data_IF_829150238358
#
_entry.id   IF_829150238358
#
_cell.length_a   1.000
_cell.length_b   1.000
_cell.length_c   1.000
_cell.angle_alpha   90.00
_cell.angle_beta   90.00
_cell.angle_gamma   90.00
#
_symmetry.space_group_name_H-M   'P 1'
#
loop_
_entity.id
_entity.type
_entity.pdbx_description
1 polymer ?
#
# COMPACT_ATOMS: atom_id res chain seq x y z
N UNK A 1 56.29 -20.51 -40.76
CA UNK A 1 56.16 -19.03 -41.93
C UNK A 1 55.49 -18.19 -41.00
N UNK A 2 55.88 -17.06 -41.25
CA UNK A 2 55.77 -15.26 -41.67
C UNK A 2 54.37 -14.84 -40.86
N UNK A 3 53.89 -13.92 -40.60
CA UNK A 3 55.23 -12.90 -39.70
C UNK A 3 53.85 -11.82 -39.57
N UNK A 4 54.70 -10.83 -38.36
CA UNK A 4 53.59 -9.83 -38.01
C UNK A 4 54.55 -8.37 -38.85
N UNK A 5 53.69 -7.63 -38.45
CA UNK A 5 53.99 -6.46 -37.42
C UNK A 5 52.98 -5.74 -37.39
N UNK A 6 52.67 -4.85 -36.15
CA UNK A 6 52.99 -3.96 -35.50
C UNK A 6 52.94 -2.48 -36.25
N UNK A 7 51.99 -1.81 -35.22
CA UNK A 7 52.78 -0.75 -34.50
C UNK A 7 51.17 0.24 -34.18
N UNK A 8 51.48 1.05 -33.29
CA UNK A 8 52.21 2.00 -32.09
C UNK A 8 51.39 3.43 -32.60
N UNK A 9 50.36 4.25 -32.26
CA UNK A 9 51.02 5.28 -32.10
C UNK A 9 50.14 5.99 -30.89
N UNK A 10 50.67 6.37 -30.11
CA UNK A 10 50.84 7.61 -28.43
C UNK A 10 49.73 8.98 -29.42
N UNK A 11 48.78 9.56 -28.43
CA UNK A 11 48.28 10.95 -28.15
C UNK A 11 48.33 10.91 -27.15
N UNK A 12 49.11 11.63 -25.80
CA UNK A 12 48.69 12.52 -24.98
C UNK A 12 48.74 14.20 -25.67
N UNK A 13 47.62 14.82 -25.07
CA UNK A 13 47.95 16.42 -24.77
C UNK A 13 47.10 16.60 -23.54
N UNK A 14 48.21 16.95 -22.70
CA UNK A 14 48.22 17.76 -21.74
C UNK A 14 47.31 19.17 -22.01
N UNK A 15 46.76 20.21 -21.30
CA UNK A 15 46.86 21.30 -21.35
C UNK A 15 45.85 21.88 -20.05
N UNK A 16 47.51 22.30 -19.04
CA UNK A 16 47.17 22.74 -17.93
C UNK A 16 46.12 24.12 -17.40
N UNK A 17 45.78 24.57 -16.09
CA UNK A 17 44.90 25.81 -15.97
C UNK A 17 45.27 26.96 -16.14
N UNK A 18 44.76 27.87 -15.68
CA UNK A 18 44.96 29.40 -15.45
C UNK A 18 43.89 29.49 -14.47
N UNK A 19 44.55 30.25 -13.37
CA UNK A 19 43.68 30.43 -11.94
C UNK A 19 43.92 32.33 -12.70
N UNK A 20 42.45 33.06 -12.19
CA UNK A 20 42.59 34.58 -12.06
C UNK A 20 41.98 34.76 -11.09
N UNK A 21 43.10 35.40 -10.25
CA UNK A 21 42.42 36.14 -8.98
C UNK A 21 41.69 37.51 -9.22
N UNK A 22 41.58 37.88 -8.26
CA UNK A 22 40.91 39.18 -7.90
C UNK A 22 41.26 40.27 -8.43
N UNK A 23 40.32 41.82 -8.41
CA UNK A 23 40.69 42.46 -7.06
C UNK A 23 38.98 43.18 -6.63
N UNK A 24 39.26 43.73 -5.45
CA UNK A 24 38.54 44.20 -4.85
C UNK A 24 38.92 45.95 -4.86
N UNK A 25 38.04 46.59 -5.34
CA UNK A 25 38.65 48.40 -5.06
C UNK A 25 37.07 48.88 -4.36
N UNK A 26 37.24 49.76 -2.75
CA UNK A 26 36.30 50.61 -2.25
C UNK A 26 36.49 51.87 -3.32
N UNK A 27 35.31 52.34 -3.69
CA UNK A 27 35.23 53.89 -3.21
C UNK A 27 33.85 54.68 -2.93
N UNK A 28 33.58 55.54 -2.22
CA UNK A 28 32.56 56.37 -1.68
C UNK A 28 31.89 57.13 -3.02
N UNK A 29 30.85 56.81 -2.63
CA UNK A 29 29.82 58.37 -2.01
C UNK A 29 29.27 59.45 -3.03
N UNK A 30 27.95 59.30 -3.48
CA UNK A 30 27.23 60.96 -3.63
C UNK A 30 26.09 60.88 -3.56
N UNK A 31 25.45 61.72 -2.97
CA UNK A 31 23.77 61.72 -2.85
C UNK A 31 23.10 61.98 -4.36
N UNK A 32 22.07 61.95 -4.58
CA UNK A 32 21.42 62.58 -5.69
C UNK A 32 19.68 61.77 -6.17
N UNK A 33 18.76 62.33 -5.16
CA UNK A 33 17.34 62.35 -5.83
C UNK A 33 16.51 61.25 -6.24
N UNK A 34 15.29 61.17 -5.68
CA UNK A 34 14.10 60.38 -6.00
C UNK A 34 14.01 60.15 -7.34
N UNK A 35 13.33 58.93 -7.83
CA UNK A 35 12.35 58.80 -8.87
C UNK A 35 11.93 56.99 -8.18
N UNK A 36 10.42 57.34 -7.71
CA UNK A 36 9.93 55.78 -7.08
C UNK A 36 9.38 55.45 -8.44
N UNK A 37 9.57 54.12 -8.85
CA UNK A 37 9.71 52.94 -9.70
C UNK A 37 9.11 51.90 -8.96
N UNK A 38 7.52 52.31 -9.12
CA UNK A 38 6.65 50.83 -8.49
C UNK A 38 7.15 49.49 -9.48
N UNK A 39 8.25 48.93 -8.89
CA UNK A 39 7.94 47.19 -9.52
C UNK A 39 8.11 46.47 -8.00
N UNK A 40 7.03 46.12 -7.62
CA UNK A 40 6.64 45.25 -6.97
C UNK A 40 6.92 43.45 -7.72
N UNK A 41 7.96 43.63 -6.67
CA UNK A 41 8.40 41.72 -7.56
C UNK A 41 7.52 40.83 -6.78
N UNK A 42 6.55 40.61 -7.36
CA UNK A 42 5.65 39.53 -6.73
C UNK A 42 6.64 38.03 -6.74
N UNK A 43 6.92 38.16 -5.35
CA UNK A 43 7.53 36.61 -5.10
C UNK A 43 5.74 36.08 -4.76
N UNK A 44 5.92 35.38 -5.64
CA UNK A 44 5.11 33.87 -5.91
C UNK A 44 5.72 32.91 -4.83
N UNK A 45 4.96 33.15 -3.46
CA UNK A 45 4.69 32.35 -2.70
C UNK A 45 3.82 31.33 -3.30
N UNK A 46 4.29 30.23 -4.34
CA UNK A 46 4.06 28.80 -4.15
C UNK A 46 3.60 28.53 -2.98
N UNK A 47 2.01 28.81 -2.73
CA UNK A 47 1.93 27.94 -1.32
C UNK A 47 1.94 26.44 -1.81
N UNK A 48 2.85 25.67 -1.55
CA UNK A 48 2.77 23.81 -1.91
C UNK A 48 1.54 23.78 -1.02
N UNK A 49 0.25 23.83 -1.56
CA UNK A 49 -0.55 23.07 -1.26
C UNK A 49 -0.62 21.77 -1.01
N UNK A 50 -0.68 21.42 0.64
CA UNK A 50 -0.88 20.00 0.73
C UNK A 50 -1.91 19.22 -0.13
N UNK A 51 -0.89 17.98 -0.57
CA UNK A 51 -1.99 17.05 -1.39
C UNK A 51 -3.52 16.76 -1.01
N UNK A 52 -4.49 16.67 -1.78
CA UNK A 52 -5.69 15.84 -0.84
C UNK A 52 -6.15 15.14 -0.12
N UNK A 53 -4.95 14.15 -0.88
CA UNK A 53 -4.73 12.86 0.11
C UNK A 53 -4.06 12.34 1.00
N UNK A 54 -3.35 13.45 1.48
CA UNK A 54 -3.20 13.47 2.85
C UNK A 54 -4.02 13.38 3.73
N UNK A 55 -4.89 14.34 3.35
CA UNK A 55 -6.46 14.79 4.71
C UNK A 55 -6.80 13.46 4.78
N UNK A 56 -6.75 12.42 4.42
CA UNK A 56 -7.61 11.38 4.53
C UNK A 56 -6.34 10.28 5.56
N UNK A 57 -5.26 10.67 5.21
CA UNK A 57 -4.28 9.64 5.71
C UNK A 57 -4.24 9.29 7.19
N UNK A 58 -4.45 10.05 8.43
CA UNK A 58 -4.80 9.29 9.64
C UNK A 58 -5.72 8.73 9.53
N UNK A 59 -7.19 8.99 8.98
CA UNK A 59 -8.63 8.19 8.73
C UNK A 59 -7.77 7.01 8.40
N UNK A 60 -7.79 6.47 7.20
CA UNK A 60 -6.56 5.44 6.92
C UNK A 60 -6.05 4.47 7.68
N UNK A 61 -5.13 5.06 8.12
CA UNK A 61 -4.19 4.57 9.30
C UNK A 61 -5.46 3.79 10.59
N UNK A 62 -5.86 4.62 10.56
CA UNK A 62 -6.55 4.15 12.22
C UNK A 62 -7.53 3.32 10.96
N UNK A 63 -8.31 3.26 10.47
CA UNK A 63 -9.20 2.38 9.87
C UNK A 63 -8.19 0.85 10.03
N UNK A 64 -7.22 1.04 9.38
CA UNK A 64 -6.37 -0.57 9.22
C UNK A 64 -5.89 -0.74 10.36
N UNK A 65 -5.92 0.01 11.70
CA UNK A 65 -5.58 -1.17 12.78
C UNK A 65 -6.56 -1.85 13.51
N UNK A 66 -8.02 -0.61 13.28
CA UNK A 66 -9.35 -1.14 13.35
C UNK A 66 -9.48 -2.68 12.89
N UNK A 67 -9.59 -2.44 11.77
CA UNK A 67 -10.02 -3.69 11.15
C UNK A 67 -8.78 -4.87 11.50
N UNK A 68 -7.40 -4.78 11.48
CA UNK A 68 -6.72 -5.58 12.10
C UNK A 68 -7.26 -6.40 13.27
N UNK A 69 -7.40 -5.29 14.51
CA UNK A 69 -7.81 -6.19 15.52
C UNK A 69 -9.45 -6.14 15.19
N UNK A 70 -9.98 -6.21 14.84
CA UNK A 70 -11.36 -7.25 14.13
C UNK A 70 -11.35 -8.82 13.83
N UNK A 71 -9.99 -8.89 12.58
CA UNK A 71 -9.78 -10.00 11.96
C UNK A 71 -8.85 -10.96 12.96
N UNK A 72 -7.99 -10.05 13.77
CA UNK A 72 -6.91 -11.00 14.66
C UNK A 72 -7.64 -11.42 16.13
N UNK A 73 -9.08 -10.70 16.14
CA UNK A 73 -9.80 -11.35 17.62
C UNK A 73 -10.15 -12.75 16.91
N UNK A 74 -10.38 -13.13 15.19
CA UNK A 74 -11.44 -14.01 14.89
C UNK A 74 -10.56 -15.34 15.04
N UNK A 75 -8.53 -15.07 14.75
CA UNK A 75 -7.80 -15.77 14.66
C UNK A 75 -6.60 -16.11 15.09
N UNK A 76 -6.05 -16.60 16.03
CA UNK A 76 -4.39 -16.81 16.04
C UNK A 76 -3.36 -17.38 15.02
N UNK A 77 -3.92 -18.61 14.32
CA UNK A 77 -3.07 -19.57 13.57
C UNK A 77 -2.97 -19.11 12.36
N UNK A 78 -4.36 -18.16 11.35
CA UNK A 78 -4.03 -18.10 10.31
C UNK A 78 -3.28 -16.60 10.02
N UNK A 79 -3.05 -16.24 8.57
CA UNK A 79 -2.20 -14.85 7.98
C UNK A 79 -3.08 -14.50 8.08
N UNK A 80 -2.69 -12.99 8.20
CA UNK A 80 -3.85 -12.02 7.69
C UNK A 80 -2.96 -11.03 6.72
N UNK A 81 -3.87 -10.43 5.87
CA UNK A 81 -3.51 -9.71 5.03
C UNK A 81 -4.94 -8.96 3.94
N UNK A 82 -4.50 -7.56 4.45
CA UNK A 82 -5.78 -7.16 3.69
C UNK A 82 -5.08 -5.42 3.12
N UNK A 83 -5.93 -4.64 2.49
CA UNK A 83 -5.57 -3.48 1.98
C UNK A 83 -6.58 -2.41 3.00
N UNK A 84 -6.38 -1.63 3.99
CA UNK A 84 -6.86 -0.63 4.20
C UNK A 84 -7.58 0.30 2.95
N UNK A 85 -6.35 1.11 1.81
CA UNK A 85 -6.65 1.63 0.95
C UNK A 85 -7.81 1.11 0.39
N UNK A 86 -7.53 -0.32 -0.36
CA UNK A 86 -8.60 -1.07 -1.22
C UNK A 86 -9.91 -0.76 -0.22
N UNK A 87 -10.08 -1.26 1.15
CA UNK A 87 -11.32 -1.47 1.54
C UNK A 87 -12.17 -0.14 1.54
N UNK A 88 -10.98 1.19 2.43
CA UNK A 88 -12.24 2.34 2.07
C UNK A 88 -12.06 2.96 1.02
N UNK A 89 -11.51 2.57 0.20
CA UNK A 89 -11.84 2.93 -1.11
C UNK A 89 -13.00 2.29 -1.71
N UNK A 90 -13.04 1.22 -1.60
CA UNK A 90 -14.45 0.45 -2.30
C UNK A 90 -15.63 0.82 -1.60
N UNK A 91 -15.97 1.17 0.10
CA UNK A 91 -16.67 1.87 0.44
C UNK A 91 -16.89 3.75 0.38
N UNK A 92 -16.22 4.44 0.28
CA UNK A 92 -16.16 5.57 -0.01
C UNK A 92 -17.01 5.43 -1.50
N UNK A 93 -16.39 4.89 -2.35
CA UNK A 93 -17.21 4.82 -3.52
C UNK A 93 -18.65 3.88 -3.22
N UNK A 94 -18.85 3.25 -3.21
CA UNK A 94 -20.46 3.13 -2.16
C UNK A 94 -21.31 3.94 -1.81
N UNK A 95 -20.52 4.78 -0.86
CA UNK A 95 -21.32 5.92 -0.10
C UNK A 95 -21.51 7.18 -0.94
N UNK A 96 -21.32 7.26 -2.06
CA UNK A 96 -22.22 7.84 -3.13
C UNK A 96 -23.36 7.74 -3.74
N UNK A 97 -23.92 6.27 -3.76
CA UNK A 97 -25.32 5.45 -3.79
C UNK A 97 -25.92 5.95 -2.63
N UNK A 98 -25.12 6.05 -1.09
CA UNK A 98 -25.78 5.25 -0.07
C UNK A 98 -26.98 7.33 0.01
N UNK A 99 -28.12 6.89 1.16
CA UNK A 99 -28.68 7.89 1.81
C UNK A 99 -29.17 7.60 3.10
N UNK A 100 -29.11 8.52 4.12
CA UNK A 100 -30.03 8.89 5.70
C UNK A 100 -29.06 7.80 6.63
N UNK A 101 -29.08 7.04 7.37
CA UNK A 101 -28.31 5.98 8.37
C UNK A 101 -27.18 5.08 7.80
N UNK A 102 -27.69 4.65 6.49
CA UNK A 102 -27.23 3.84 5.52
C UNK A 102 -25.46 4.84 4.71
N UNK A 103 -25.44 5.57 4.52
CA UNK A 103 -24.65 6.98 4.25
C UNK A 103 -23.60 7.12 5.58
N UNK A 104 -24.72 7.58 6.68
CA UNK A 104 -24.09 8.27 7.66
C UNK A 104 -23.16 6.99 8.40
N UNK A 105 -23.60 5.84 8.56
CA UNK A 105 -23.06 4.60 8.99
C UNK A 105 -21.38 4.14 8.32
N UNK A 106 -21.62 4.39 6.90
CA UNK A 106 -20.44 3.93 5.94
C UNK A 106 -19.47 5.37 6.05
N UNK A 107 -19.93 6.48 6.29
CA UNK A 107 -18.86 7.37 6.78
C UNK A 107 -17.98 7.36 8.30
N UNK A 108 -19.18 7.04 8.82
CA UNK A 108 -18.85 7.06 10.40
C UNK A 108 -17.60 5.90 10.30
N UNK A 109 -17.77 4.70 10.08
CA UNK A 109 -16.99 3.19 9.83
C UNK A 109 -15.65 3.33 9.19
N UNK A 110 -15.89 4.15 8.14
CA UNK A 110 -14.19 4.61 7.59
C UNK A 110 -13.89 6.06 8.16
N UNK A 111 -14.41 6.30 9.71
CA UNK A 111 -13.79 7.32 10.27
C UNK A 111 -13.92 8.69 9.93
N UNK A 112 -14.72 9.00 9.19
CA UNK A 112 -14.71 10.30 8.83
C UNK A 112 -15.95 10.94 9.61
N UNK A 113 -15.66 12.61 9.84
CA UNK A 113 -16.74 13.31 10.48
C UNK A 113 -16.73 14.29 9.71
N UNK A 114 -18.67 14.61 8.82
CA UNK A 114 -18.63 14.88 7.91
C UNK A 114 -19.12 16.85 8.30
N UNK A 115 -18.82 16.76 9.59
CA UNK A 115 -18.98 18.40 10.89
C UNK A 115 -17.82 18.91 10.39
N UNK A 116 -16.85 17.79 10.24
CA UNK A 116 -15.35 19.05 10.23
C UNK A 116 -14.56 18.57 9.10
N UNK A 117 -15.27 18.22 8.00
CA UNK A 117 -15.22 18.01 6.89
C UNK A 117 -16.32 17.97 5.66
N UNK A 118 -15.98 18.70 4.85
CA UNK A 118 -16.96 18.44 3.52
C UNK A 118 -16.68 17.20 2.67
N UNK A 119 -17.95 16.32 2.82
CA UNK A 119 -17.34 14.82 2.51
C UNK A 119 -17.25 15.17 0.76
N UNK A 120 -17.00 15.93 0.05
CA UNK A 120 -16.89 16.27 -0.97
C UNK A 120 -15.15 16.56 -1.01
N UNK A 121 -14.53 16.69 -0.48
CA UNK A 121 -13.12 16.60 -0.14
C UNK A 121 -13.02 15.55 0.44
N UNK A 122 -13.60 15.14 0.96
CA UNK A 122 -12.97 13.37 0.85
C UNK A 122 -12.88 12.10 -0.40
N UNK A 123 -14.08 12.77 -0.91
CA UNK A 123 -13.81 11.85 -2.68
C UNK A 123 -12.57 12.73 -3.53
N UNK A 124 -12.38 13.57 -3.44
CA UNK A 124 -11.55 14.49 -3.87
C UNK A 124 -10.29 13.47 -3.59
N UNK A 125 -10.21 13.70 -1.99
CA UNK A 125 -9.10 12.93 -1.61
C UNK A 125 -8.61 11.46 -2.11
N UNK A 126 -9.70 10.87 -2.22
CA UNK A 126 -9.73 9.12 -2.72
C UNK A 126 -9.28 9.40 -3.99
N UNK A 127 -10.34 10.20 -4.95
CA UNK A 127 -9.75 10.65 -6.04
C UNK A 127 -8.09 10.81 -6.48
N UNK A 128 -7.19 11.77 -5.69
CA UNK A 128 -6.13 12.13 -5.78
C UNK A 128 -5.48 11.06 -5.10
N UNK A 129 -5.62 10.33 -4.44
CA UNK A 129 -4.62 9.30 -3.80
C UNK A 129 -4.64 7.88 -4.60
N UNK A 130 -5.86 7.22 -5.51
CA UNK A 130 -6.07 6.22 -6.86
C UNK A 130 -5.42 6.66 -8.16
N UNK A 131 -5.35 8.45 -8.36
CA UNK A 131 -4.70 8.54 -9.29
C UNK A 131 -3.02 8.77 -9.00
N UNK A 132 -2.71 8.91 -7.93
CA UNK A 132 -1.09 8.64 -7.29
C UNK A 132 -0.72 7.72 -7.24
N UNK A 133 -1.22 6.68 -7.04
CA UNK A 133 -1.06 4.91 -6.53
C UNK A 133 -0.80 4.65 -8.04
N UNK A 134 -1.83 4.86 -9.05
CA UNK A 134 -1.86 4.32 -10.27
C UNK A 134 -1.13 4.70 -11.52
N UNK A 135 -0.12 6.04 -11.03
CA UNK A 135 -0.09 6.96 -12.06
C UNK A 135 1.69 5.91 -12.51
N UNK A 136 1.68 6.33 -14.14
CA UNK A 136 2.41 5.37 -15.07
C UNK A 136 4.00 5.54 -14.31
N UNK A 137 4.00 6.70 -14.11
CA UNK A 137 5.99 7.22 -13.21
C UNK A 137 5.92 5.96 -12.23
N UNK A 138 4.77 6.09 -11.55
CA UNK A 138 4.97 4.95 -10.06
C UNK A 138 5.56 4.20 -10.31
N UNK A 139 6.96 3.29 -9.76
CA UNK A 139 7.53 2.41 -10.02
C UNK A 139 7.15 1.27 -9.46
N UNK A 140 6.32 1.34 -8.53
CA UNK A 140 5.44 0.59 -8.18
C UNK A 140 4.90 -0.67 -8.76
N UNK A 141 4.64 -1.87 -8.59
CA UNK A 141 3.87 -2.71 -9.32
C UNK A 141 2.76 -2.86 -8.34
N UNK A 142 1.92 -1.77 -8.77
CA UNK A 142 0.23 -1.99 -7.94
C UNK A 142 -0.76 -1.87 -8.79
N UNK A 143 -1.36 -3.10 -8.34
CA UNK A 143 -2.61 -2.95 -9.30
C UNK A 143 -3.72 -3.52 -8.07
N UNK A 144 -4.79 -1.93 -8.41
CA UNK A 144 -6.15 -2.31 -7.71
C UNK A 144 -6.97 -1.71 -8.24
N UNK A 145 -8.27 -2.08 -7.91
CA UNK A 145 -9.65 -1.82 -8.66
C UNK A 145 -10.86 -2.32 -7.48
N UNK A 146 -11.70 -1.47 -8.04
CA UNK A 146 -13.38 -2.12 -7.68
C UNK A 146 -14.44 -2.45 -9.04
N UNK A 147 -15.11 -3.26 -8.63
CA UNK A 147 -15.73 -3.82 -9.36
C UNK A 147 -17.55 -3.33 -8.66
N UNK A 148 -18.58 -3.27 -9.68
CA UNK A 148 -19.80 -2.89 -9.10
C UNK A 148 -20.67 -4.11 -9.64
N UNK A 149 -21.59 -4.97 -9.63
CA UNK A 149 -22.02 -5.76 -10.02
C UNK A 149 -23.60 -5.70 -9.50
N UNK A 150 -24.46 -5.54 -10.42
CA UNK A 150 -26.05 -4.90 -9.84
C UNK A 150 -26.98 -5.91 -10.47
N UNK A 151 -27.68 -6.13 -9.93
CA UNK A 151 -28.79 -6.87 -10.85
C UNK A 151 -29.51 -6.38 -12.26
N UNK A 152 -29.44 -7.48 -13.08
CA UNK A 152 -29.86 -6.82 -14.50
C UNK A 152 -31.45 -6.27 -14.07
N UNK A 153 -31.90 -5.16 -14.89
CA UNK A 153 -33.40 -4.56 -15.08
C UNK A 153 -33.44 -3.40 -13.88
N UNK A 154 -32.39 -3.14 -13.44
CA UNK A 154 -32.47 -2.16 -12.53
C UNK A 154 -31.84 -0.68 -13.62
N UNK A 155 -32.53 0.52 -13.23
CA UNK A 155 -31.99 1.63 -13.82
C UNK A 155 -31.10 2.28 -13.19
N UNK A 156 -29.91 2.22 -13.51
CA UNK A 156 -28.55 3.28 -12.66
C UNK A 156 -28.48 4.13 -13.05
N UNK A 157 -28.77 5.13 -12.06
CA UNK A 157 -28.78 6.81 -12.21
C UNK A 157 -27.15 7.07 -12.49
N UNK A 158 -27.30 8.30 -13.95
CA UNK A 158 -26.48 8.49 -14.31
C UNK A 158 -25.10 9.14 -13.69
N UNK A 159 -25.56 9.80 -12.53
CA UNK A 159 -24.86 10.66 -11.68
C UNK A 159 -23.68 9.62 -11.29
N UNK A 160 -24.49 8.35 -10.67
CA UNK A 160 -23.70 7.94 -9.44
C UNK A 160 -22.68 6.89 -10.68
N UNK A 161 -23.42 6.97 -12.12
CA UNK A 161 -22.18 5.85 -12.53
C UNK A 161 -20.88 6.42 -13.06
N UNK A 162 -21.16 8.24 -13.91
CA UNK A 162 -20.23 9.17 -13.84
C UNK A 162 -19.35 9.46 -12.33
N UNK A 163 -20.14 9.47 -11.04
CA UNK A 163 -18.91 9.70 -10.15
C UNK A 163 -18.64 8.49 -9.74
N UNK A 164 -18.50 7.12 -9.78
CA UNK A 164 -18.03 6.25 -9.87
C UNK A 164 -16.71 5.93 -10.71
N UNK A 165 -16.86 6.45 -12.20
CA UNK A 165 -15.78 6.35 -12.91
C UNK A 165 -14.93 7.17 -12.98
N UNK A 166 -15.61 8.79 -12.49
CA UNK A 166 -14.35 9.96 -12.35
C UNK A 166 -13.41 10.15 -11.29
N UNK A 167 -13.96 9.74 -10.41
CA UNK A 167 -13.25 9.53 -8.89
C UNK A 167 -13.15 8.70 -8.33
N UNK A 168 -13.29 7.22 -8.81
CA UNK A 168 -13.24 6.20 -8.58
C UNK A 168 -12.15 5.27 -9.04
N UNK A 169 -12.31 5.59 -10.13
CA UNK A 169 -12.00 5.15 -11.55
C UNK A 169 -12.12 3.44 -12.25
N UNK A 170 -13.59 3.31 -11.47
CA UNK A 170 -14.37 2.21 -11.27
C UNK A 170 -15.64 2.11 -12.25
N UNK A 171 -15.89 0.75 -12.34
CA UNK A 171 -17.08 0.51 -13.52
C UNK A 171 -18.44 -0.02 -12.00
N UNK A 172 -19.68 0.31 -12.89
CA UNK A 172 -20.43 -0.63 -12.69
C UNK A 172 -21.25 -1.79 -13.94
N UNK A 173 -21.59 -2.40 -13.87
CA UNK A 173 -21.85 -3.66 -14.36
C UNK A 173 -23.73 -4.34 -13.93
N UNK A 174 -24.24 -4.54 -15.03
CA UNK A 174 -25.79 -4.48 -14.99
C UNK A 174 -25.46 -6.57 -15.21
N UNK A 175 -26.19 -7.06 -14.44
CA UNK A 175 -25.55 -9.00 -14.28
C UNK A 175 -26.91 -9.40 -14.02
N UNK A 176 -27.01 -10.85 -14.37
CA UNK A 176 -27.53 -11.87 -14.06
C UNK A 176 -27.31 -12.52 -13.15
N UNK A 177 -27.86 -12.40 -11.99
CA UNK A 177 -27.40 -13.09 -10.69
C UNK A 177 -28.37 -14.41 -10.55
N UNK A 178 -29.57 -14.70 -11.57
CA UNK A 178 -30.40 -15.78 -11.84
C UNK A 178 -29.32 -17.13 -12.47
N UNK A 179 -28.28 -16.88 -12.85
CA UNK A 179 -27.67 -17.62 -13.32
C UNK A 179 -26.36 -17.80 -12.73
N UNK A 180 -26.07 -18.22 -11.62
CA UNK A 180 -24.89 -17.75 -10.52
C UNK A 180 -24.08 -18.02 -11.30
N UNK A 181 -23.38 -19.49 -11.84
CA UNK A 181 -22.49 -19.74 -12.42
C UNK A 181 -21.65 -18.43 -13.28
N UNK A 182 -22.27 -18.03 -14.71
CA UNK A 182 -22.57 -17.61 -15.67
C UNK A 182 -21.83 -16.06 -14.29
N UNK A 183 -22.63 -15.72 -13.90
CA UNK A 183 -22.35 -14.45 -12.91
C UNK A 183 -21.15 -14.30 -12.27
N UNK A 184 -20.85 -15.88 -12.06
CA UNK A 184 -19.22 -15.69 -10.65
C UNK A 184 -18.71 -16.01 -11.25
N UNK A 185 -18.66 -16.25 -13.40
CA UNK A 185 -17.34 -16.36 -14.50
C UNK A 185 -17.06 -14.62 -14.50
N UNK A 186 -18.14 -14.19 -14.85
CA UNK A 186 -18.38 -13.05 -15.64
C UNK A 186 -17.30 -11.43 -13.93
N UNK A 187 -17.98 -11.77 -13.01
CA UNK A 187 -16.97 -11.48 -11.74
C UNK A 187 -15.78 -11.61 -11.79
N UNK A 188 -15.32 -13.25 -11.90
CA UNK A 188 -13.76 -13.63 -11.55
C UNK A 188 -12.96 -13.20 -13.03
N UNK A 189 -13.41 -13.27 -13.88
CA UNK A 189 -13.24 -12.85 -15.56
C UNK A 189 -12.65 -11.21 -15.46
N UNK A 190 -13.60 -10.57 -14.73
CA UNK A 190 -13.21 -9.19 -14.40
C UNK A 190 -12.18 -8.84 -13.36
N UNK A 191 -12.16 -9.55 -12.68
CA UNK A 191 -11.24 -9.59 -11.62
C UNK A 191 -9.41 -10.09 -12.58
N UNK A 192 -9.86 -11.55 -12.54
CA UNK A 192 -8.48 -12.24 -13.27
C UNK A 192 -7.76 -11.22 -14.56
N UNK A 193 -8.71 -10.30 -14.83
CA UNK A 193 -8.04 -9.38 -16.47
C UNK A 193 -7.78 -8.14 -15.84
N UNK A 194 -8.13 -7.58 -14.61
CA UNK A 194 -7.62 -6.55 -13.93
C UNK A 194 -6.30 -6.33 -12.97
N UNK A 195 -6.38 -7.73 -12.87
CA UNK A 195 -4.96 -8.24 -12.33
C UNK A 195 -3.74 -9.15 -13.48
N UNK A 196 -4.25 -8.93 -14.67
CA UNK A 196 -3.22 -9.97 -15.42
C UNK A 196 -3.50 -11.32 -15.22
N UNK A 197 -3.89 -11.82 -14.46
CA UNK A 197 -3.85 -13.33 -13.91
C UNK A 197 -3.15 -13.44 -12.71
N UNK A 198 -2.92 -12.50 -12.00
CA UNK A 198 -2.64 -12.33 -10.63
C UNK A 198 -3.69 -13.14 -9.39
N UNK A 199 -4.69 -12.51 -9.67
CA UNK A 199 -5.98 -12.92 -8.87
C UNK A 199 -7.07 -13.54 -9.70
N UNK A 200 -7.44 -15.09 -9.65
CA UNK A 200 -8.22 -16.12 -10.07
C UNK A 200 -9.46 -16.25 -9.02
N UNK A 201 -10.16 -16.82 -9.54
CA UNK A 201 -11.50 -17.43 -8.88
C UNK A 201 -12.33 -16.74 -7.69
N UNK A 202 -11.99 -15.41 -7.55
CA UNK A 202 -11.86 -14.79 -6.22
C UNK A 202 -13.64 -15.13 -5.70
N UNK A 203 -14.65 -14.99 -6.42
CA UNK A 203 -16.17 -15.34 -5.89
C UNK A 203 -15.86 -16.97 -6.75
N UNK A 204 -16.04 -17.53 -5.41
CA UNK A 204 -16.14 -19.24 -4.92
C UNK A 204 -18.08 -20.00 -5.53
N UNK A 205 -18.59 -18.57 -4.50
CA UNK A 205 -19.78 -18.91 -4.13
C UNK A 205 -20.60 -17.85 -4.41
N UNK A 206 -21.83 -17.80 -5.24
CA UNK A 206 -22.78 -16.95 -5.06
C UNK A 206 -24.19 -17.29 -5.13
N UNK A 207 -24.98 -16.61 -4.19
CA UNK A 207 -26.03 -16.92 -3.85
C UNK A 207 -27.05 -16.22 -5.13
N UNK A 208 -28.17 -17.24 -5.66
CA UNK A 208 -29.10 -16.84 -6.52
C UNK A 208 -30.06 -15.44 -6.02
N UNK A 209 -30.22 -15.14 -4.72
CA UNK A 209 -31.08 -13.91 -4.24
C UNK A 209 -29.54 -12.71 -4.45
N UNK A 210 -28.82 -12.94 -5.01
CA UNK A 210 -27.31 -11.52 -5.04
C UNK A 210 -28.64 -11.04 -5.95
N UNK A 211 -28.50 -9.64 -5.41
CA UNK A 211 -28.98 -8.30 -6.46
C UNK A 211 -27.65 -7.20 -6.43
N UNK A 212 -26.53 -7.33 -5.63
CA UNK A 212 -25.66 -6.39 -5.82
C UNK A 212 -24.62 -6.86 -5.12
N UNK A 213 -23.43 -7.18 -5.89
CA UNK A 213 -21.81 -7.34 -5.39
C UNK A 213 -21.01 -6.61 -5.64
N UNK A 214 -20.27 -6.54 -4.56
CA UNK A 214 -18.91 -5.21 -4.71
C UNK A 214 -17.61 -6.46 -4.25
N UNK A 215 -16.89 -6.43 -5.34
CA UNK A 215 -15.11 -7.03 -5.65
C UNK A 215 -14.21 -5.77 -5.42
N UNK A 216 -13.13 -5.83 -4.72
CA UNK A 216 -12.08 -5.09 -4.34
C UNK A 216 -11.21 -6.23 -4.12
N UNK A 217 -9.95 -5.51 -5.12
CA UNK A 217 -8.79 -6.54 -5.41
C UNK A 217 -7.65 -5.23 -5.33
N UNK A 218 -6.45 -5.91 -4.58
CA UNK A 218 -5.04 -5.43 -4.60
C UNK A 218 -4.05 -6.33 -4.68
N UNK A 219 -3.33 -5.97 -5.44
CA UNK A 219 -1.97 -6.88 -5.86
C UNK A 219 -0.80 -6.00 -6.19
N UNK A 220 0.07 -6.10 -5.11
CA UNK A 220 1.35 -5.52 -4.68
C UNK A 220 2.67 -6.52 -5.24
N UNK A 221 3.65 -5.99 -6.36
CA UNK A 221 4.69 -6.21 -6.01
C UNK A 221 6.29 -5.73 -6.62
N UNK A 222 6.40 -5.09 -5.32
CA UNK A 222 7.95 -3.98 -5.34
C UNK A 222 9.00 -4.81 -5.70
N UNK A 223 9.94 -3.31 -6.68
CA UNK A 223 11.68 -3.78 -6.13
C UNK A 223 12.21 -3.43 -4.86
N UNK A 224 12.70 -3.80 -4.29
CA UNK A 224 13.66 -3.78 -3.31
C UNK A 224 14.73 -2.02 -3.68
N UNK A 225 15.24 -1.34 -2.88
CA UNK A 225 16.18 -0.37 -3.47
C UNK A 225 17.29 -0.95 -3.27
N UNK A 226 17.71 -1.91 -2.31
CA UNK A 226 18.71 -3.08 -1.90
C UNK A 226 18.17 -4.29 -1.73
N UNK A 227 18.54 -5.45 -3.27
CA UNK A 227 17.66 -6.40 -3.06
C UNK A 227 18.97 -7.73 -2.42
N UNK A 228 17.86 -8.98 -2.29
CA UNK A 228 18.77 -9.81 -1.86
C UNK A 228 19.09 -10.82 -3.32
N UNK A 229 20.55 -11.50 -2.44
CA UNK A 229 21.39 -12.61 -3.58
C UNK A 229 20.28 -13.60 -3.69
N UNK A 230 20.30 -14.12 -5.01
CA UNK A 230 19.33 -15.72 -5.21
C UNK A 230 20.51 -16.86 -4.63
N UNK A 231 21.54 -16.56 -4.54
CA UNK A 231 22.32 -17.66 -3.96
C UNK A 231 22.52 -18.01 -2.48
N UNK A 232 21.91 -16.82 -2.00
CA UNK A 232 22.08 -16.58 -0.57
C UNK A 232 20.77 -17.27 0.56
N UNK A 233 19.72 -17.14 -0.72
CA UNK A 233 18.61 -18.09 -0.08
C UNK A 233 18.78 -19.68 0.02
N UNK A 234 18.06 -19.52 1.63
CA UNK A 234 18.41 -21.20 1.45
C UNK A 234 17.36 -21.74 2.47
N UNK A 235 17.11 -22.82 1.96
CA UNK A 235 15.47 -23.68 3.19
C UNK A 235 16.25 -23.80 4.76
N UNK A 236 15.27 -23.07 5.35
CA UNK A 236 15.33 -23.41 6.53
C UNK A 236 13.92 -23.40 7.30
N UNK A 237 14.23 -23.56 9.07
CA UNK A 237 12.79 -23.75 9.72
C UNK A 237 12.42 -22.36 9.82
N UNK A 238 11.09 -22.66 10.19
CA UNK A 238 10.25 -21.72 10.39
C UNK A 238 9.45 -22.16 11.48
N UNK A 239 9.39 -21.23 12.99
CA UNK A 239 8.00 -21.96 14.16
C UNK A 239 7.42 -21.33 13.89
N UNK A 240 6.13 -21.39 13.33
CA UNK A 240 5.07 -21.39 13.53
C UNK A 240 3.87 -21.19 15.08
N UNK A 241 4.32 -22.33 15.31
CA UNK A 241 4.31 -22.25 17.27
C UNK A 241 5.15 -23.38 18.09
N UNK A 242 4.75 -23.69 19.11
CA UNK A 242 5.96 -24.09 20.19
C UNK A 242 5.91 -25.66 19.17
N UNK A 243 4.95 -26.37 18.76
CA UNK A 243 5.09 -27.53 18.10
C UNK A 243 4.97 -27.76 16.81
N UNK A 244 4.81 -26.67 15.63
CA UNK A 244 4.80 -26.41 14.67
C UNK A 244 5.94 -25.66 14.12
N UNK A 245 6.55 -26.39 13.19
CA UNK A 245 7.97 -25.90 12.34
C UNK A 245 7.55 -26.35 10.58
N UNK A 246 7.82 -25.66 9.98
CA UNK A 246 7.83 -25.01 8.56
C UNK A 246 9.04 -25.00 8.02
N UNK A 247 9.28 -26.09 6.84
CA UNK A 247 10.64 -25.51 5.87
C UNK A 247 10.27 -24.06 5.01
N UNK A 248 10.65 -23.29 4.71
CA UNK A 248 10.61 -21.89 4.01
C UNK A 248 11.62 -21.59 3.73
N UNK A 249 12.17 -21.00 2.11
CA UNK A 249 13.20 -20.67 1.63
C UNK A 249 13.37 -18.90 2.26
N UNK A 250 14.64 -18.93 2.85
CA UNK A 250 14.63 -17.69 3.97
C UNK A 250 15.70 -17.32 2.59
N UNK A 251 15.65 -16.36 2.71
CA UNK A 251 16.15 -15.39 1.67
C UNK A 251 17.68 -14.39 2.80
N UNK A 252 18.97 -14.39 2.62
CA UNK A 252 19.52 -13.98 3.81
C UNK A 252 20.90 -12.40 3.00
N UNK A 253 21.08 -11.48 3.60
CA UNK A 253 21.66 -10.44 3.39
C UNK A 253 22.54 -10.05 4.46
N UNK A 254 23.39 -9.54 4.25
CA UNK A 254 24.60 -8.87 5.82
C UNK A 254 24.80 -7.68 5.02
N UNK A 255 24.47 -6.43 5.63
CA UNK A 255 24.81 -5.66 5.20
C UNK A 255 24.05 -4.12 6.03
N UNK A 256 23.57 -2.93 5.48
CA UNK A 256 23.37 -1.62 6.10
C UNK A 256 21.62 -1.91 6.20
N UNK A 257 21.09 -2.08 7.11
CA UNK A 257 19.68 -1.99 7.65
C UNK A 257 18.96 -1.28 8.39
N UNK A 258 17.89 -0.12 8.26
CA UNK A 258 16.87 0.55 9.04
C UNK A 258 16.13 -0.37 9.92
N UNK A 259 17.23 -0.88 11.10
CA UNK A 259 16.88 -1.85 12.23
C UNK A 259 16.98 -1.46 13.56
N UNK A 260 16.34 -2.06 14.20
CA UNK A 260 16.56 -1.69 15.61
C UNK A 260 15.36 -2.43 16.99
N UNK A 261 15.66 -2.75 17.42
CA UNK A 261 14.99 -3.33 18.58
C UNK A 261 13.98 -2.29 19.59
N UNK A 262 13.18 -2.98 19.69
CA UNK A 262 12.21 -1.53 20.13
C UNK A 262 11.66 -1.92 22.05
N UNK A 263 12.93 -1.58 22.92
CA UNK A 263 11.85 -2.26 23.91
C UNK A 263 10.39 -2.39 24.69
N UNK A 264 10.09 -0.99 24.78
CA UNK A 264 8.28 -0.83 25.06
C UNK A 264 7.44 -1.93 24.02
N UNK A 265 8.15 -2.35 22.66
CA UNK A 265 7.49 -3.36 22.12
C UNK A 265 7.80 -4.85 22.45
N UNK A 266 8.86 -4.39 23.00
CA UNK A 266 9.34 -5.96 23.27
C UNK A 266 9.35 -7.07 21.24
N UNK A 267 9.90 -5.78 20.43
CA UNK A 267 9.92 -6.28 19.34
C UNK A 267 11.14 -6.00 18.50
N UNK A 268 11.61 -5.96 17.34
CA UNK A 268 12.38 -5.67 16.07
C UNK A 268 11.88 -4.99 14.98
N UNK A 269 12.12 -4.04 14.77
CA UNK A 269 11.33 -3.03 13.88
C UNK A 269 12.71 -2.98 12.87
N UNK A 270 11.72 -3.48 11.34
CA UNK A 270 13.10 -3.34 10.26
C UNK A 270 12.07 -2.52 9.15
N UNK A 271 12.81 -1.33 8.41
CA UNK A 271 12.07 -0.87 7.69
C UNK A 271 13.33 -1.09 6.57
N UNK A 272 12.26 -1.20 5.14
CA UNK A 272 13.12 -1.77 4.27
C UNK A 272 12.43 -0.99 3.00
N UNK A 273 13.14 -0.26 2.18
CA UNK A 273 12.82 1.26 1.05
C UNK A 273 12.50 -0.04 -0.32
N UNK A 274 11.55 0.50 -0.89
CA UNK A 274 11.37 -0.53 -2.48
C UNK A 274 11.60 0.55 -3.41
N UNK A 275 12.10 0.77 -4.38
CA UNK A 275 12.09 1.64 -5.70
C UNK A 275 10.90 2.12 -5.66
N UNK A 276 11.15 3.65 -5.66
CA UNK A 276 9.52 4.02 -5.89
C UNK A 276 9.08 4.79 -4.51
N UNK A 277 8.20 4.66 -3.75
CA UNK A 277 7.81 5.72 -2.78
C UNK A 277 7.10 4.65 -1.75
N UNK A 278 7.14 3.36 -1.85
CA UNK A 278 6.82 2.03 -0.84
C UNK A 278 7.69 1.68 0.04
N UNK A 279 7.46 1.45 1.16
CA UNK A 279 8.11 1.30 2.27
C UNK A 279 7.51 0.07 2.64
N UNK A 280 8.59 -1.29 3.19
CA UNK A 280 7.70 -2.18 3.85
C UNK A 280 8.40 -2.17 5.59
N UNK A 281 7.52 -2.34 6.44
CA UNK A 281 7.48 -2.21 7.90
C UNK A 281 7.55 -3.44 8.22
N UNK A 282 8.23 -4.03 8.90
CA UNK A 282 8.65 -5.76 9.25
C UNK A 282 8.43 -5.29 11.05
N UNK A 283 7.89 -6.39 11.46
CA UNK A 283 7.97 -6.50 13.06
C UNK A 283 7.85 -7.54 13.81
N UNK A 284 8.88 -8.02 14.32
CA UNK A 284 9.21 -9.43 14.68
C UNK A 284 9.05 -8.98 16.48
N UNK A 285 8.23 -9.41 16.87
CA UNK A 285 7.91 -9.73 18.77
C UNK A 285 8.79 -10.83 19.14
N UNK A 286 9.44 -10.51 20.34
CA UNK A 286 10.09 -11.35 20.93
C UNK A 286 9.40 -12.56 21.54
N UNK A 287 9.99 -13.97 21.77
CA UNK A 287 9.09 -14.97 21.70
C UNK A 287 7.76 -14.44 23.67
N UNK A 288 6.76 -14.72 22.63
CA UNK A 288 5.37 -15.15 23.38
C UNK A 288 5.35 -13.01 23.96
N UNK A 289 5.81 -12.41 22.86
CA UNK A 289 5.16 -10.69 23.09
C UNK A 289 4.09 -10.33 22.00
N UNK A 290 3.57 -11.05 20.98
CA UNK A 290 2.95 -10.85 19.50
C UNK A 290 1.40 -10.00 19.83
N UNK A 291 0.92 -10.65 21.39
CA UNK A 291 -0.61 -10.33 21.69
C UNK A 291 -0.26 -8.66 22.25
N UNK A 292 1.28 -8.24 23.48
CA UNK A 292 1.29 -7.27 24.06
C UNK A 292 1.79 -6.25 22.09
N UNK A 293 2.51 -6.77 21.50
CA UNK A 293 2.53 -6.00 20.19
C UNK A 293 1.41 -5.09 19.48
N UNK A 294 0.59 -6.35 19.35
CA UNK A 294 -1.49 -6.10 18.29
C UNK A 294 -1.90 -5.41 19.49
N UNK A 295 -1.70 -5.33 20.43
CA UNK A 295 -2.44 -4.32 21.09
C UNK A 295 -2.05 -2.73 21.33
N UNK A 296 -0.99 -2.91 20.95
CA UNK A 296 0.16 -1.49 20.96
C UNK A 296 -0.43 -1.02 19.88
N UNK A 297 -1.19 -1.49 18.58
CA UNK A 297 -1.14 -1.04 17.20
C UNK A 297 -1.62 0.48 17.32
N UNK A 298 -1.36 1.33 16.49
CA UNK A 298 -1.54 2.76 16.69
C UNK A 298 -0.98 3.59 15.49
N UNK A 299 -2.06 4.55 14.96
CA UNK A 299 -0.97 5.82 13.62
C UNK A 299 -0.30 6.40 13.96
N UNK A 300 -0.26 6.67 15.74
CA UNK A 300 0.46 7.81 16.48
C UNK A 300 2.07 6.32 16.47
N UNK A 301 2.41 5.11 16.88
CA UNK A 301 3.00 3.98 16.42
C UNK A 301 3.71 4.18 15.29
N UNK A 302 2.93 3.93 14.37
CA UNK A 302 3.28 4.09 12.96
C UNK A 302 4.20 5.30 12.75
N UNK A 303 3.35 6.34 12.67
CA UNK A 303 4.38 7.67 12.48
C UNK A 303 6.02 7.45 13.19
N UNK A 304 5.76 6.92 14.14
CA UNK A 304 7.13 6.65 15.04
C UNK A 304 8.27 5.90 14.00
N UNK A 305 7.61 4.34 13.47
CA UNK A 305 8.73 3.83 12.87
C UNK A 305 9.22 5.01 11.95
N UNK A 306 8.16 5.36 10.85
CA UNK A 306 8.49 6.17 9.40
C UNK A 306 9.59 7.51 9.92
N UNK A 307 9.42 7.94 11.37
CA UNK A 307 10.46 8.91 11.48
C UNK A 307 11.87 8.54 12.01
N UNK A 308 11.82 7.41 13.17
CA UNK A 308 13.28 7.07 13.50
C UNK A 308 13.67 5.33 12.64
N UNK A 309 14.50 6.39 11.84
CA UNK A 309 15.08 5.71 11.09
C UNK A 309 17.08 5.52 12.03
N UNK A 310 17.24 4.02 11.98
CA UNK A 310 18.16 3.70 12.91
C UNK A 310 19.37 2.50 12.17
N UNK A 311 19.96 2.96 11.16
CA UNK A 311 20.57 2.32 10.37
C UNK A 311 21.75 1.72 10.87
N UNK A 312 21.95 0.68 11.02
CA UNK A 312 23.32 -0.31 11.83
C UNK A 312 23.41 -1.49 10.10
N UNK A 313 24.69 -1.96 10.88
CA UNK A 313 24.94 -3.20 10.33
C UNK A 313 24.38 -4.71 10.72
N UNK A 314 23.92 -5.24 9.95
CA UNK A 314 23.32 -7.06 10.27
C UNK A 314 23.26 -7.81 9.42
N UNK A 315 23.24 -9.04 9.87
CA UNK A 315 23.01 -9.87 9.06
C UNK A 315 21.14 -10.43 9.54
N UNK A 316 20.50 -9.96 7.93
CA UNK A 316 19.44 -9.93 8.22
C UNK A 316 18.98 -11.76 7.28
N UNK A 317 17.89 -12.41 7.87
CA UNK A 317 17.38 -13.58 7.60
C UNK A 317 15.77 -13.17 7.42
N UNK A 318 15.06 -13.25 6.05
CA UNK A 318 13.84 -12.65 6.03
C UNK A 318 12.70 -13.82 4.66
N UNK A 319 11.73 -14.52 5.27
CA UNK A 319 11.14 -15.70 4.23
C UNK A 319 11.00 -15.00 2.74
N UNK A 320 11.22 -15.64 1.91
CA UNK A 320 10.69 -15.46 0.78
C UNK A 320 8.97 -16.07 1.23
N UNK A 321 7.87 -15.61 0.52
CA UNK A 321 6.75 -16.10 0.76
C UNK A 321 5.79 -15.00 -0.40
N UNK A 322 4.84 -15.81 -0.68
CA UNK A 322 3.51 -14.81 -1.34
C UNK A 322 2.74 -15.12 -0.20
N UNK A 323 1.93 -13.72 0.11
CA UNK A 323 0.52 -14.07 1.14
C UNK A 323 -0.36 -13.23 0.51
N UNK A 324 -1.81 -13.68 0.57
CA UNK A 324 -3.15 -13.44 0.24
C UNK A 324 -4.24 -13.50 1.61
N UNK A 325 -5.01 -12.39 1.60
CA UNK A 325 -5.92 -12.64 2.22
C UNK A 325 -6.85 -12.35 1.12
N UNK A 326 -8.46 -12.86 1.58
CA UNK A 326 -9.42 -13.16 1.01
C UNK A 326 -10.57 -12.78 2.46
N UNK A 327 -11.66 -11.74 2.12
CA UNK A 327 -12.48 -11.30 3.33
C UNK A 327 -13.78 -11.05 2.47
N UNK A 328 -14.87 -11.72 3.67
CA UNK A 328 -16.27 -11.64 3.26
C UNK A 328 -16.17 -9.82 4.13
N UNK A 329 -16.58 -8.80 3.37
CA UNK A 329 -16.62 -7.39 3.98
C UNK A 329 -17.60 -7.62 4.99
N UNK A 330 -19.12 -8.07 4.89
CA UNK A 330 -20.49 -7.92 5.22
C UNK A 330 -20.24 -8.02 6.62
N UNK A 331 -19.41 -9.79 7.16
CA UNK A 331 -18.94 -9.96 8.46
C UNK A 331 -17.90 -8.75 9.37
N UNK A 332 -17.19 -8.49 8.94
CA UNK A 332 -16.08 -7.52 9.05
C UNK A 332 -16.45 -6.54 9.96
N UNK A 333 -17.43 -5.68 8.71
CA UNK A 333 -17.24 -3.99 8.59
C UNK A 333 -18.95 -4.07 9.35
N UNK A 334 -19.53 -4.92 9.53
CA UNK A 334 -20.71 -5.39 10.52
C UNK A 334 -20.17 -4.79 11.76
N UNK A 335 -19.46 -5.70 12.56
CA UNK A 335 -18.56 -5.61 13.75
C UNK A 335 -18.18 -4.16 14.06
N UNK A 336 -17.65 -3.15 12.71
CA UNK A 336 -16.90 -2.22 13.03
C UNK A 336 -18.49 -0.68 12.65
N UNK A 337 -19.49 -1.31 12.62
CA UNK A 337 -20.78 -0.65 12.56
C UNK A 337 -21.49 -0.11 11.54
N UNK A 338 -20.98 -0.49 10.35
CA UNK A 338 -21.52 -0.50 8.78
C UNK A 338 -22.38 -1.59 8.40
N UNK A 339 -24.00 -1.87 8.90
CA UNK A 339 -24.60 -2.28 9.08
C UNK A 339 -25.64 -2.32 8.22
N UNK A 340 -25.87 -1.20 7.77
CA UNK A 340 -27.70 -1.23 7.01
C UNK A 340 -27.15 -1.86 5.73
N UNK A 341 -26.46 -1.29 5.07
CA UNK A 341 -26.11 -1.37 3.93
C UNK A 341 -26.09 -3.01 3.14
N UNK A 342 -25.99 -3.50 4.16
CA UNK A 342 -26.01 -5.41 4.10
C UNK A 342 -27.56 -5.45 3.98
N UNK A 343 -28.39 -4.83 4.75
CA UNK A 343 -29.65 -5.27 5.41
C UNK A 343 -30.51 -4.63 4.27
N UNK A 344 -31.88 -5.08 3.89
CA UNK A 344 -32.94 -5.06 3.98
C UNK A 344 -33.72 -3.77 4.50
N UNK A 345 -32.91 -3.03 5.25
CA UNK A 345 -33.12 -1.93 5.34
C UNK A 345 -32.30 -0.64 4.81
N UNK A 346 -31.10 -0.79 3.89
CA UNK A 346 -30.57 -0.53 3.02
C UNK A 346 -31.06 0.72 2.22
N UNK A 347 -30.78 2.11 2.60
CA UNK A 347 -30.45 3.23 1.56
C UNK A 347 -29.54 3.48 0.56
N UNK A 348 -30.30 2.91 -0.56
CA UNK A 348 -28.83 2.76 -2.11
C UNK A 348 -29.74 3.76 -2.99
N UNK A 349 -30.96 4.73 -2.74
CA UNK A 349 -31.62 5.41 -3.99
C UNK A 349 -30.53 6.00 -4.79
N UNK A 350 -29.13 6.56 -4.21
CA UNK A 350 -28.27 7.00 -5.16
C UNK A 350 -27.92 6.40 -6.19
N UNK A 351 -28.17 5.08 -6.41
CA UNK A 351 -27.34 4.47 -7.36
C UNK A 351 -28.76 3.75 -8.42
N UNK A 352 -29.74 3.73 -7.72
CA UNK A 352 -31.28 3.40 -8.75
C UNK A 352 -32.84 3.57 -7.49
N UNK A 353 -33.39 4.35 -8.04
CA UNK A 353 -34.87 4.53 -7.87
C UNK A 353 -36.08 3.33 -7.98
N UNK A 354 -35.25 2.39 -8.30
CA UNK A 354 -36.10 0.90 -8.79
C UNK A 354 -35.70 0.19 -7.63
N UNK A 355 -37.13 0.20 -6.92
CA UNK A 355 -36.40 -0.94 -5.66
C UNK A 355 -35.69 -1.00 -4.73
N UNK A 356 -35.70 -2.13 -3.86
CA UNK A 356 -35.26 -1.83 -2.58
C UNK A 356 -33.62 -2.48 -3.30
N UNK A 357 -32.62 -2.16 -3.22
CA UNK A 357 -31.43 -2.85 -3.63
C UNK A 357 -30.23 -2.48 -1.99
N UNK A 358 -30.09 -3.77 -1.48
CA UNK A 358 -29.25 -3.74 -0.59
C UNK A 358 -27.70 -4.38 -1.49
N UNK A 359 -26.42 -4.39 -0.12
CA UNK A 359 -25.40 -5.19 -1.13
C UNK A 359 -25.33 -6.65 -0.26
N UNK A 360 -25.30 -7.29 -0.97
CA UNK A 360 -25.74 -8.98 -0.80
C UNK A 360 -24.68 -9.38 -0.79
N UNK A 361 -23.56 -8.77 -1.31
CA UNK A 361 -22.13 -9.95 -1.13
C UNK A 361 -20.97 -8.28 -0.97
N UNK A 362 -20.37 -8.28 -0.58
CA UNK A 362 -18.51 -7.45 -0.89
C UNK A 362 -17.63 -8.34 -0.22
N UNK A 363 -16.72 -8.73 -1.05
CA UNK A 363 -15.30 -9.51 -0.93
C UNK A 363 -14.22 -8.54 -1.53
N UNK A 364 -12.94 -8.36 -0.41
CA UNK A 364 -11.55 -8.19 -0.56
C UNK A 364 -10.66 -9.02 -1.14
N UNK A 365 -9.53 -8.77 -1.89
CA UNK A 365 -8.47 -9.62 -1.99
C UNK A 365 -7.72 -8.78 -2.17
N UNK A 366 -6.55 -8.88 -1.45
CA UNK A 366 -4.58 -8.60 -1.58
C UNK A 366 -4.15 -9.98 -1.60
N UNK A 367 -3.02 -9.16 -2.17
CA UNK A 367 -2.03 -10.02 -2.78
C UNK A 367 -0.59 -9.62 -2.59
N UNK A 368 0.03 -10.24 -1.69
CA UNK A 368 1.60 -10.06 -1.27
C UNK A 368 2.78 -10.75 -2.12
N UNK A 369 3.64 -10.64 -3.15
CA UNK A 369 4.93 -11.46 -3.24
C UNK A 369 5.93 -10.33 -2.92
N UNK A 370 6.87 -11.23 -1.87
CA UNK A 370 8.27 -10.88 -1.25
C UNK A 370 8.82 -11.50 -1.52
N UNK A 371 10.21 -11.53 -2.78
CA UNK A 371 11.25 -12.25 -2.89
C UNK A 371 12.43 -11.44 -3.53
N UNK A 372 13.56 -12.13 -3.33
CA UNK A 372 15.08 -11.56 -3.33
C UNK A 372 15.15 -10.24 -3.95
N UNK A 373 14.28 -10.01 -4.92
CA UNK A 373 14.73 -8.78 -6.21
C UNK A 373 13.43 -7.85 -6.08
N UNK A 374 12.42 -8.24 -5.50
CA UNK A 374 11.46 -7.55 -5.36
C UNK A 374 10.31 -7.51 -6.97
N UNK A 375 11.11 -7.73 -7.95
CA UNK A 375 10.68 -7.70 -9.42
C UNK A 375 11.87 -7.10 -10.27
N UNK A 376 12.16 -8.18 -10.97
CA UNK A 376 12.95 -8.08 -12.45
C UNK A 376 14.22 -7.35 -12.47
N UNK A 377 15.49 -7.69 -11.50
CA UNK A 377 16.66 -6.85 -11.17
C UNK A 377 17.26 -7.18 -12.83
N UNK A 378 17.79 -5.92 -13.40
CA UNK A 378 19.36 -5.90 -14.13
C UNK A 378 19.94 -5.49 -13.03
N UNK A 379 21.23 -6.63 -13.17
CA UNK A 379 22.20 -6.83 -12.38
C UNK A 379 23.22 -5.38 -11.39
N UNK A 380 22.69 -5.37 -11.00
CA UNK A 380 23.30 -3.66 -9.77
C UNK A 380 24.26 -4.79 -8.85
N UNK A 381 25.50 -5.06 -8.93
CA UNK A 381 26.46 -5.58 -8.02
C UNK A 381 26.30 -4.47 -7.03
N UNK A 382 25.44 -4.84 -5.71
CA UNK A 382 25.53 -4.13 -4.47
C UNK A 382 27.11 -4.25 -3.57
N UNK A 383 27.79 -3.23 -3.52
CA UNK A 383 29.18 -3.58 -2.85
C UNK A 383 28.65 -2.70 -1.43
N UNK A 384 27.98 -3.22 -0.42
CA UNK A 384 28.45 -2.66 0.76
C UNK A 384 29.45 -3.34 1.25
N UNK A 385 30.00 -1.73 2.35
CA UNK A 385 30.99 -2.26 3.27
C UNK A 385 31.13 -3.30 4.41
N UNK A 386 31.79 -4.45 4.50
CA UNK A 386 31.80 -5.56 5.35
C UNK A 386 32.26 -5.09 6.72
N UNK A 387 31.35 -5.00 7.72
CA UNK A 387 31.58 -4.46 8.96
C UNK A 387 33.11 -5.19 9.26
N UNK A 388 33.77 -4.40 10.32
CA UNK A 388 34.91 -5.02 11.04
C UNK A 388 34.93 -6.22 12.32
N UNK A 389 33.56 -6.10 12.43
CA UNK A 389 32.96 -7.25 13.33
C UNK A 389 31.44 -7.72 12.88
N UNK A 390 31.15 -8.97 13.74
CA UNK A 390 30.30 -9.93 13.75
C UNK A 390 29.15 -9.35 14.13
N UNK A 391 28.07 -8.53 12.79
CA UNK A 391 26.86 -7.42 13.34
C UNK A 391 26.13 -8.65 13.78
N UNK A 392 24.97 -8.12 14.75
CA UNK A 392 23.70 -9.09 14.73
C UNK A 392 23.24 -9.77 14.04
N UNK A 393 22.74 -10.91 14.52
CA UNK A 393 21.30 -12.10 13.26
C UNK A 393 20.42 -11.28 13.76
N UNK A 394 19.43 -11.02 12.71
CA UNK A 394 18.07 -11.07 13.08
C UNK A 394 17.55 -11.51 11.90
N UNK A 395 16.53 -12.65 12.85
CA UNK A 395 16.28 -13.67 12.15
C UNK A 395 14.72 -13.94 11.92
N UNK A 396 14.17 -13.42 11.18
CA UNK A 396 12.83 -13.40 11.22
C UNK A 396 11.94 -15.25 10.54
N UNK A 397 12.21 -15.52 11.71
CA UNK A 397 12.06 -17.21 11.30
C UNK A 397 10.89 -17.85 12.80
N UNK A 398 10.13 -16.90 13.05
CA UNK A 398 8.89 -16.69 13.66
C UNK A 398 7.55 -15.81 13.54
N UNK A 399 6.92 -15.70 13.88
CA UNK A 399 5.65 -14.86 13.24
C UNK A 399 5.98 -13.58 13.40
N UNK A 400 5.37 -12.48 11.92
CA UNK A 400 5.64 -11.12 12.74
C UNK A 400 4.52 -10.53 11.76
N UNK A 401 4.68 -9.53 12.16
CA UNK A 401 3.84 -8.40 11.28
C UNK A 401 4.28 -7.29 9.72
N UNK A 402 3.65 -6.84 9.32
CA UNK A 402 4.31 -6.58 7.90
C UNK A 402 3.29 -5.05 7.80
N UNK A 403 3.59 -4.50 7.59
CA UNK A 403 3.20 -2.77 6.67
C UNK A 403 3.87 -2.60 5.62
N UNK A 404 3.04 -2.53 4.70
CA UNK A 404 3.25 -1.50 3.32
C UNK A 404 2.58 -0.09 3.69
N UNK A 405 3.74 0.52 2.98
CA UNK A 405 3.26 2.01 3.28
C UNK A 405 4.08 2.78 2.05
N UNK A 406 2.83 4.03 1.95
CA UNK A 406 3.39 4.35 0.44
C UNK A 406 3.55 5.73 1.13
N UNK A 407 5.08 6.53 0.52
CA UNK A 407 5.11 8.28 1.27
C UNK A 407 4.54 8.84 0.56
N UNK A 408 4.26 8.60 -0.65
CA UNK A 408 3.28 10.19 -1.57
C UNK A 408 1.91 9.88 -0.82
N UNK A 409 1.32 9.38 -1.09
CA UNK A 409 0.05 9.49 -0.29
C UNK A 409 -0.06 9.43 1.53
N UNK A 410 0.88 9.33 2.07
CA UNK A 410 1.02 9.14 3.60
C UNK A 410 0.17 7.93 4.03
N UNK A 411 -0.05 6.80 3.29
CA UNK A 411 -1.12 5.81 3.66
C UNK A 411 -0.58 4.32 3.45
N UNK A 412 -1.31 3.41 4.76
CA UNK A 412 -0.94 2.04 5.01
C UNK A 412 -1.65 1.33 3.69
N UNK A 413 -1.23 1.01 2.09
CA UNK A 413 -1.27 0.38 1.80
C UNK A 413 -1.61 -1.05 1.73
N UNK A 414 -0.93 -1.74 3.01
CA UNK A 414 -1.86 -3.47 3.42
C UNK A 414 -0.73 -3.34 4.91
N UNK A 415 -1.94 -4.51 5.32
CA UNK A 415 -1.18 -4.64 6.66
C UNK A 415 -1.40 -6.37 6.85
N UNK A 416 -0.57 -6.92 7.71
CA UNK A 416 -1.02 -8.25 7.56
C UNK A 416 0.10 -8.94 9.47
N UNK A 417 -0.36 -9.72 9.32
CA UNK A 417 0.53 -11.07 9.94
C UNK A 417 0.68 -12.67 9.03
N UNK A 418 1.91 -12.69 9.26
CA UNK A 418 2.73 -13.99 8.63
C UNK A 418 2.60 -15.00 9.95
N UNK A 419 1.95 -15.87 10.03
CA UNK A 419 1.88 -16.63 11.08
C UNK A 419 2.40 -18.07 10.45
N UNK A 420 2.10 -18.49 8.92
CA UNK A 420 2.83 -19.80 8.35
C UNK A 420 2.96 -19.03 6.92
N UNK A 421 4.34 -18.82 6.59
CA UNK A 421 4.48 -18.05 4.98
C UNK A 421 4.32 -19.27 4.43
N UNK A 422 4.49 -20.83 4.43
CA UNK A 422 3.73 -22.01 3.32
C UNK A 422 1.99 -21.58 3.25
N UNK A 423 1.45 -21.07 3.62
CA UNK A 423 0.12 -20.84 3.50
C UNK A 423 -0.42 -19.86 2.58
N UNK A 424 -0.97 -19.74 1.72
CA UNK A 424 -1.30 -19.14 0.41
C UNK A 424 -2.64 -18.37 0.64
#
# INVERSE_FOLDING_TARGET
MRTMPSSITWGLLLLAGLCCLAPRSLAQGLQGDAVQDTNASQHNHEHHREPACHKIALNLADFAFSMYRQVAHESNTTNIFFSPVGITTAFAMLSLGAKGDTHGQIMKGLGFNLTERAESEVHQAFQELLRTLNHPDNQLQLTTGNGLFITEGMKLLNKFLEDVKNLYHSEAFSINFGDTEAAKKQINDYVEKGTQGKIVNLVQDLDKDTVFALVNYIFFKGKWEKPFQEEHTTVEDFHVDEHTTVQVPMMSRLGMFDIYHCDKLSSWVLLMDYVGNAIAIFILPDQGKMQQLEDMLTKELLAKFLENRHTRSASLRLPKLSISGTYDLKTILSKMGITKVFSNEAELSGITEQGPLKLSKGLHKAVLTIDEKGTEAAGAVFTEAIPMSMPPSIDFNSPFLIIIYDRNTKSPLFMGKVVNPTQK
#
